data_IF_186057036835
#
_entry.id   IF_186057036835
#
_cell.length_a   1.000
_cell.length_b   1.000
_cell.length_c   1.000
_cell.angle_alpha   90.00
_cell.angle_beta   90.00
_cell.angle_gamma   90.00
#
_symmetry.space_group_name_H-M   'P 1'
#
loop_
_entity.id
_entity.type
_entity.pdbx_description
1 polymer ?
#
# COMPACT_ATOMS: atom_id res chain seq x y z
N UNK A 1 -8.90 -1.03 1.92
CA UNK A 1 -9.24 0.32 1.31
C UNK A 1 -8.60 1.02 0.38
N UNK A 2 -9.00 1.30 -0.80
CA UNK A 2 -8.08 1.78 -1.80
C UNK A 2 -8.44 3.09 -1.63
N UNK A 3 -7.57 4.25 -1.41
CA UNK A 3 -7.79 5.57 -1.44
C UNK A 3 -7.79 5.81 -2.53
N UNK A 4 -8.67 7.06 -3.12
CA UNK A 4 -9.20 7.76 -4.28
C UNK A 4 -7.36 8.82 -4.80
N UNK A 5 -7.07 8.81 -6.18
CA UNK A 5 -6.70 9.86 -6.42
C UNK A 5 -6.72 11.17 -6.40
N UNK A 6 -5.72 12.06 -6.43
CA UNK A 6 -6.23 13.12 -5.91
C UNK A 6 -4.68 14.19 -6.88
N UNK A 7 -5.28 15.42 -7.40
CA UNK A 7 -5.19 16.05 -8.33
C UNK A 7 -4.95 17.98 -8.21
N UNK A 8 -3.90 18.55 -7.99
CA UNK A 8 -4.34 19.87 -7.94
C UNK A 8 -4.98 20.67 -8.99
N UNK A 9 -5.62 21.38 -9.29
CA UNK A 9 -5.98 21.76 -10.24
C UNK A 9 -5.62 22.93 -10.58
N UNK A 10 -5.58 23.92 -11.43
CA UNK A 10 -4.95 25.32 -12.23
C UNK A 10 -5.59 26.11 -11.13
N UNK A 11 -6.30 26.28 -10.55
CA UNK A 11 -7.16 27.20 -9.43
C UNK A 11 -6.40 27.28 -7.96
N UNK A 12 -5.62 26.10 -8.05
CA UNK A 12 -5.42 25.43 -6.14
C UNK A 12 -6.68 24.26 -5.37
N UNK A 13 -7.63 24.54 -6.64
CA UNK A 13 -8.85 23.61 -6.20
C UNK A 13 -8.57 22.35 -6.12
N UNK A 14 -8.37 21.55 -5.31
CA UNK A 14 -8.62 19.56 -4.96
C UNK A 14 -9.17 19.24 -5.57
N UNK A 15 -9.06 18.41 -6.78
CA UNK A 15 -9.64 17.36 -7.56
C UNK A 15 -9.29 15.96 -7.28
N UNK A 16 -10.73 15.23 -7.16
CA UNK A 16 -10.98 13.62 -7.25
C UNK A 16 -10.96 13.20 -7.84
N UNK A 17 -10.54 12.34 -8.48
CA UNK A 17 -11.01 11.22 -9.44
C UNK A 17 -11.76 9.84 -8.82
N UNK A 18 -12.34 9.40 -9.51
CA UNK A 18 -13.71 8.32 -8.98
C UNK A 18 -13.60 7.49 -9.76
N UNK A 19 -12.76 7.15 -10.69
CA UNK A 19 -12.23 6.25 -11.36
C UNK A 19 -11.12 5.70 -10.07
N UNK A 20 -11.01 4.30 -10.68
CA UNK A 20 -10.22 3.54 -9.95
C UNK A 20 -9.12 3.30 -10.89
N UNK A 21 -7.59 3.23 -10.40
CA UNK A 21 -6.49 2.71 -11.16
C UNK A 21 -6.38 1.34 -11.55
N UNK A 22 -6.17 1.54 -12.57
CA UNK A 22 -5.85 -0.11 -13.20
C UNK A 22 -4.56 -0.47 -12.73
N UNK A 23 -3.30 0.35 -11.82
CA UNK A 23 -2.25 -0.09 -11.53
C UNK A 23 -2.80 -0.41 -10.23
N UNK A 24 -3.19 0.95 -9.26
CA UNK A 24 -3.62 0.47 -7.80
C UNK A 24 -4.76 -0.75 -7.84
N UNK A 25 -5.04 -0.66 -8.60
CA UNK A 25 -6.37 -2.02 -8.18
C UNK A 25 -5.29 -3.59 -9.08
N UNK A 26 -4.76 -3.88 -9.65
CA UNK A 26 -3.55 -4.74 -10.00
C UNK A 26 -2.35 -5.10 -8.49
N UNK A 27 -2.04 -4.23 -7.86
CA UNK A 27 -1.30 -3.71 -7.19
C UNK A 27 -2.16 -4.12 -5.78
N UNK A 28 -3.28 -3.73 -5.69
CA UNK A 28 -4.23 -4.54 -3.81
C UNK A 28 -4.61 -5.43 -4.13
N UNK A 29 -4.80 -6.66 -5.29
CA UNK A 29 -4.77 -7.88 -6.05
C UNK A 29 -4.02 -8.99 -5.37
N UNK A 30 -2.67 -8.21 -5.70
CA UNK A 30 -1.24 -8.81 -5.45
C UNK A 30 -1.78 -8.74 -3.86
N UNK A 31 -1.43 -7.88 -2.73
CA UNK A 31 -1.00 -7.91 -1.92
C UNK A 31 -2.21 -8.48 -1.05
N UNK A 32 -3.17 -7.92 -1.33
CA UNK A 32 -5.07 -8.34 -0.29
C UNK A 32 -5.62 -9.39 -0.73
N UNK A 33 -6.24 -9.88 0.38
CA UNK A 33 -7.40 -10.76 0.29
C UNK A 33 -9.12 -10.12 -0.52
N UNK A 34 -8.94 -9.10 0.40
CA UNK A 34 -10.44 -8.49 -0.12
C UNK A 34 -10.01 -6.61 -0.20
N UNK A 35 -10.60 -6.26 -1.17
CA UNK A 35 -10.20 -4.82 -1.66
C UNK A 35 -12.08 -4.37 -1.27
N UNK A 36 -11.79 -2.61 -0.95
CA UNK A 36 -12.88 -2.11 -0.68
C UNK A 36 -12.54 -0.60 -1.67
N UNK A 37 -13.97 -0.65 -2.51
CA UNK A 37 -14.06 0.97 -2.97
C UNK A 37 -15.48 0.74 -2.86
N UNK A 38 -15.45 2.05 -2.04
CA UNK A 38 -16.72 3.05 -1.58
C UNK A 38 -17.36 3.11 -3.20
N UNK A 39 -18.82 2.79 -3.23
CA UNK A 39 -19.67 3.57 -4.54
C UNK A 39 -20.56 4.79 -3.31
N UNK A 40 -20.07 5.77 -3.84
CA UNK A 40 -20.70 7.28 -3.85
C UNK A 40 -22.32 7.41 -4.37
N UNK A 41 -23.37 7.22 -3.58
CA UNK A 41 -24.46 7.97 -4.29
C UNK A 41 -24.46 9.44 -5.22
N UNK A 42 -24.75 9.26 -6.49
CA UNK A 42 -24.99 10.23 -6.83
C UNK A 42 -23.54 10.39 -8.53
N UNK A 43 -22.59 10.20 -7.72
CA UNK A 43 -21.19 9.59 -8.43
C UNK A 43 -21.24 8.42 -9.22
N UNK A 44 -22.29 7.66 -10.01
CA UNK A 44 -22.00 6.53 -11.10
C UNK A 44 -20.24 6.28 -11.58
N UNK A 45 -19.75 6.04 -10.93
CA UNK A 45 -18.62 5.03 -11.34
C UNK A 45 -18.95 4.46 -12.83
N UNK A 46 -18.20 4.51 -13.96
CA UNK A 46 -18.58 3.86 -14.72
C UNK A 46 -18.50 2.63 -14.71
N UNK A 47 -19.31 1.53 -15.65
CA UNK A 47 -19.34 0.56 -15.70
C UNK A 47 -17.89 0.15 -16.21
N UNK A 48 -17.47 -0.59 -15.28
CA UNK A 48 -15.88 -1.17 -15.21
C UNK A 48 -16.08 -2.52 -15.72
N UNK A 49 -16.34 -3.31 -16.18
CA UNK A 49 -16.16 -4.92 -16.78
C UNK A 49 -15.17 -5.46 -15.16
N UNK A 50 -13.64 -4.61 -14.82
CA UNK A 50 -13.13 -5.42 -13.68
C UNK A 50 -13.98 -5.35 -12.73
N UNK A 51 -14.40 -4.18 -12.22
CA UNK A 51 -15.23 -4.11 -11.14
C UNK A 51 -16.06 -5.01 -10.99
N UNK A 52 -17.32 -4.99 -12.06
CA UNK A 52 -18.26 -5.90 -11.92
C UNK A 52 -17.72 -7.57 -11.89
N UNK A 53 -16.37 -8.23 -12.73
CA UNK A 53 -15.97 -9.06 -12.12
C UNK A 53 -15.14 -9.28 -10.94
N UNK A 54 -14.84 -8.57 -10.63
CA UNK A 54 -14.16 -8.53 -8.74
C UNK A 54 -15.48 -8.76 -7.85
N UNK A 55 -16.50 -8.01 -8.09
CA UNK A 55 -17.41 -8.05 -7.09
C UNK A 55 -18.12 -9.63 -7.18
N UNK A 56 -18.59 -10.08 -8.77
CA UNK A 56 -18.57 -11.60 -8.87
C UNK A 56 -18.22 -12.64 -8.25
N UNK A 57 -16.09 -12.12 -8.22
CA UNK A 57 -15.68 -13.09 -7.67
C UNK A 57 -15.43 -12.86 -5.76
N UNK A 58 -16.22 -11.88 -5.18
CA UNK A 58 -16.25 -11.54 -4.08
C UNK A 58 -15.15 -10.83 -3.32
N UNK A 59 -14.18 -10.48 -3.71
CA UNK A 59 -12.90 -10.05 -3.81
C UNK A 59 -13.23 -8.80 -3.20
N UNK A 60 -13.78 -8.09 -4.00
CA UNK A 60 -13.75 -6.21 -4.20
C UNK A 60 -15.45 -6.05 -3.24
N UNK A 61 -15.66 -5.56 -2.51
CA UNK A 61 -16.69 -4.89 -1.62
C UNK A 61 -16.55 -3.22 -2.00
N UNK A 62 -18.12 -3.06 -2.11
CA UNK A 62 -18.50 -1.61 -2.74
C UNK A 62 -19.33 -1.05 -1.52
N UNK A 63 -19.17 -0.60 -0.01
CA UNK A 63 -19.98 0.12 0.38
C UNK A 63 -20.60 1.00 0.05
N UNK A 64 -21.85 0.78 -0.02
CA UNK A 64 -22.59 2.71 -1.02
C UNK A 64 -22.47 3.73 0.75
N UNK A 65 -22.08 5.00 -0.03
CA UNK A 65 -21.79 6.04 1.06
C UNK A 65 -22.62 7.07 0.71
N UNK A 66 -23.40 8.18 1.23
CA UNK A 66 -23.83 9.14 1.40
C UNK A 66 -22.85 10.62 1.10
N UNK A 67 -22.69 10.90 -0.11
CA UNK A 67 -21.82 12.62 0.07
C UNK A 67 -22.74 13.37 1.71
N UNK A 68 -22.41 13.57 2.36
CA UNK A 68 -22.64 14.91 3.46
C UNK A 68 -22.12 15.87 2.59
N UNK A 69 -22.55 16.90 1.84
CA UNK A 69 -22.42 18.19 1.43
C UNK A 69 -21.66 18.75 2.78
N UNK A 70 -20.33 19.11 2.80
CA UNK A 70 -19.35 19.93 3.81
C UNK A 70 -19.63 21.62 2.70
N UNK A 71 -19.17 22.27 3.61
CA UNK A 71 -18.92 23.53 3.07
C UNK A 71 -17.46 24.20 2.34
N UNK A 72 -17.19 23.01 2.62
CA UNK A 72 -15.06 22.41 1.68
C UNK A 72 -15.66 21.85 0.13
N UNK A 73 -14.27 22.12 -0.20
CA UNK A 73 -14.42 21.50 -1.80
C UNK A 73 -14.69 19.89 -2.17
N UNK A 74 -15.34 19.57 -2.91
CA UNK A 74 -15.86 18.11 -3.69
C UNK A 74 -14.81 17.45 -2.94
N UNK A 75 -13.02 17.41 -3.19
CA UNK A 75 -12.56 16.18 -2.95
C UNK A 75 -12.77 16.25 -1.64
N UNK A 76 -12.50 16.97 -0.79
CA UNK A 76 -12.20 17.15 0.89
C UNK A 76 -14.06 15.96 0.96
N UNK A 77 -15.06 16.54 0.78
CA UNK A 77 -15.80 15.84 0.91
C UNK A 77 -16.23 14.16 0.58
N UNK A 78 -15.48 13.75 -0.60
CA UNK A 78 -15.74 12.46 -1.02
C UNK A 78 -14.54 11.81 -0.28
N UNK A 79 -13.56 12.67 -0.10
CA UNK A 79 -11.97 11.94 0.73
C UNK A 79 -12.94 11.50 2.37
N UNK A 80 -13.51 12.69 2.73
CA UNK A 80 -14.57 12.67 4.36
C UNK A 80 -15.13 11.10 4.14
N UNK A 81 -15.98 11.35 2.69
CA UNK A 81 -17.04 9.97 2.67
C UNK A 81 -16.72 8.87 3.23
N UNK A 82 -15.62 8.70 2.12
CA UNK A 82 -14.21 7.21 1.95
C UNK A 82 -13.64 7.12 3.09
N UNK A 83 -13.36 7.90 3.95
CA UNK A 83 -13.20 8.08 5.37
C UNK A 83 -13.80 7.20 6.30
N UNK A 84 -14.82 7.75 5.86
CA UNK A 84 -16.24 6.79 6.77
C UNK A 84 -16.47 5.75 6.80
N UNK A 85 -16.25 5.27 5.44
CA UNK A 85 -16.76 4.15 4.76
C UNK A 85 -15.45 3.05 5.61
N UNK A 86 -13.96 3.68 5.38
CA UNK A 86 -13.21 3.04 6.24
C UNK A 86 -13.44 2.39 7.99
N UNK A 87 -13.82 3.34 8.02
CA UNK A 87 -14.36 3.69 9.87
C UNK A 87 -15.78 2.44 9.98
N UNK A 88 -16.41 2.78 9.26
CA UNK A 88 -17.65 1.20 9.54
C UNK A 88 -16.84 -0.24 8.89
N UNK A 89 -15.70 -0.39 8.33
CA UNK A 89 -15.45 -1.73 7.54
C UNK A 89 -14.46 -2.01 8.68
N UNK A 90 -13.69 -0.54 9.57
CA UNK A 90 -12.93 -1.33 10.39
C UNK A 90 -13.50 -1.78 11.79
N UNK A 91 -14.99 -1.10 12.12
CA UNK A 91 -15.54 -1.28 13.18
C UNK A 91 -16.04 -2.26 13.38
N UNK A 92 -16.63 -3.25 11.69
CA UNK A 92 -17.55 -4.37 11.78
C UNK A 92 -16.39 -5.37 11.71
N UNK A 93 -14.86 -5.22 11.26
CA UNK A 93 -14.03 -6.27 10.97
C UNK A 93 -12.56 -5.81 11.53
N UNK A 94 -12.24 -5.24 13.08
CA UNK A 94 -11.26 -4.79 13.59
C UNK A 94 -9.79 -5.32 13.36
N UNK A 95 -9.20 -4.31 12.89
CA UNK A 95 -7.67 -4.81 12.39
C UNK A 95 -7.55 -5.31 11.24
N UNK A 96 -8.70 -5.80 10.18
CA UNK A 96 -8.44 -6.31 9.05
C UNK A 96 -8.39 -5.14 8.04
N UNK A 97 -8.76 -4.01 7.94
CA UNK A 97 -8.91 -3.00 7.24
C UNK A 97 -7.58 -2.39 7.03
N UNK A 98 -6.74 -2.06 5.95
CA UNK A 98 -5.66 -1.09 5.93
C UNK A 98 -6.13 -0.18 4.69
N UNK A 99 -5.58 0.97 4.86
CA UNK A 99 -5.63 2.12 3.60
C UNK A 99 -4.85 1.76 2.39
N UNK A 100 -5.07 2.27 1.14
CA UNK A 100 -4.15 2.09 0.36
C UNK A 100 -3.92 3.14 -1.01
N UNK A 101 -2.97 3.67 -0.86
CA UNK A 101 -3.00 4.62 -1.66
C UNK A 101 -1.58 4.27 -3.04
N UNK A 102 -2.07 4.89 -3.73
CA UNK A 102 -1.05 5.15 -5.56
C UNK A 102 0.15 6.39 -4.95
N UNK A 103 0.10 7.27 -4.32
CA UNK A 103 1.21 8.05 -3.93
C UNK A 103 1.26 8.74 -2.56
N UNK A 104 2.32 9.01 -1.82
CA UNK A 104 2.34 9.81 -0.76
C UNK A 104 1.74 11.20 -0.77
N UNK A 105 1.50 11.47 -1.69
CA UNK A 105 0.74 12.99 -1.83
C UNK A 105 -0.90 12.17 -1.33
N UNK A 106 -1.68 11.20 -2.47
CA UNK A 106 -2.74 10.76 -1.89
C UNK A 106 -3.09 10.67 -1.03
N UNK A 107 -2.09 10.09 -0.09
CA UNK A 107 -2.47 9.36 1.06
C UNK A 107 -2.34 10.62 2.10
N UNK A 108 -1.74 11.79 2.06
CA UNK A 108 -1.32 12.91 2.96
C UNK A 108 -2.80 14.11 2.78
N UNK A 109 -3.50 14.06 1.34
CA UNK A 109 -4.52 14.29 0.46
C UNK A 109 -6.01 13.89 1.03
N UNK A 110 -6.02 13.01 1.21
CA UNK A 110 -7.12 11.95 1.70
C UNK A 110 -7.11 11.93 3.33
N UNK A 111 -6.01 11.79 4.23
CA UNK A 111 -5.85 12.40 5.90
C UNK A 111 -6.11 13.78 6.04
N UNK A 112 -5.28 14.75 5.09
CA UNK A 112 -5.56 16.15 5.38
C UNK A 112 -5.24 16.68 7.28
N UNK A 113 -6.48 17.22 7.36
CA UNK A 113 -6.28 17.58 9.18
C UNK A 113 -6.27 16.92 10.28
N UNK A 114 -6.58 15.30 9.80
CA UNK A 114 -6.43 14.08 10.51
C UNK A 114 -4.71 13.91 10.59
N UNK A 115 -3.78 14.22 9.96
CA UNK A 115 -2.80 14.09 10.54
C UNK A 115 -2.03 14.77 11.68
N UNK A 116 -1.13 13.87 12.07
CA UNK A 116 -0.57 14.19 13.07
C UNK A 116 1.34 14.29 12.72
N UNK A 117 1.79 14.93 12.71
CA UNK A 117 3.60 15.05 12.47
C UNK A 117 4.11 14.33 13.69
N UNK A 118 5.47 13.57 13.28
CA UNK A 118 6.26 13.16 14.17
C UNK A 118 5.57 11.88 14.91
N UNK A 119 4.71 10.95 14.75
CA UNK A 119 4.22 9.55 15.25
C UNK A 119 3.69 9.01 14.53
N UNK A 120 4.45 8.46 13.29
CA UNK A 120 4.10 7.52 12.72
C UNK A 120 6.07 7.05 12.20
N UNK A 121 6.19 5.37 11.94
CA UNK A 121 7.51 5.36 11.13
C UNK A 121 6.64 4.46 9.93
N UNK A 122 7.70 5.44 8.98
CA UNK A 122 7.56 4.72 7.14
C UNK A 122 8.76 3.73 7.35
N UNK A 123 8.41 2.29 6.85
CA UNK A 123 8.95 1.62 6.37
C UNK A 123 9.50 0.95 4.89
N UNK A 124 9.56 1.81 4.01
CA UNK A 124 10.26 2.17 2.35
C UNK A 124 10.88 1.34 1.54
N UNK A 125 10.64 0.03 1.30
CA UNK A 125 11.06 -0.82 0.46
C UNK A 125 10.93 -0.17 -0.90
N UNK A 126 12.15 0.12 -1.45
CA UNK A 126 12.69 0.75 -2.66
C UNK A 126 12.99 -0.29 -3.64
N UNK A 127 12.70 -0.12 -4.50
CA UNK A 127 12.43 -1.17 -5.94
C UNK A 127 13.04 -2.65 -5.35
N UNK A 128 11.97 -2.99 -4.26
CA UNK A 128 11.84 -4.54 -4.21
C UNK A 128 11.01 -5.65 -4.49
N UNK A 129 10.18 -4.99 -4.80
CA UNK A 129 8.68 -5.69 -4.88
C UNK A 129 8.22 -6.03 -6.35
N UNK A 130 8.29 -6.96 -7.35
CA UNK A 130 7.03 -7.09 -8.20
C UNK A 130 5.64 -6.49 -8.52
N UNK A 131 5.14 -6.14 -9.11
CA UNK A 131 4.35 -5.61 -9.20
C UNK A 131 3.35 -5.55 -11.18
N UNK A 132 2.73 -6.76 -11.11
CA UNK A 132 2.08 -6.84 -12.53
C UNK A 132 1.53 -5.72 -13.14
N UNK A 133 1.54 -5.39 -14.14
CA UNK A 133 1.63 -4.17 -14.67
C UNK A 133 0.21 -3.96 -15.33
N UNK A 134 -0.14 -2.58 -15.60
CA UNK A 134 -2.28 -2.37 -15.89
C UNK A 134 -2.12 -3.22 -17.24
N UNK A 135 -1.75 -4.05 -17.62
CA UNK A 135 -2.48 -4.14 -18.82
C UNK A 135 -2.44 -6.03 -18.69
N UNK A 136 -2.24 -6.49 -17.08
CA UNK A 136 -2.05 -7.83 -17.07
C UNK A 136 -3.39 -8.36 -16.85
N UNK A 137 -4.19 -9.25 -17.58
CA UNK A 137 -5.62 -9.71 -16.90
C UNK A 137 -5.64 -10.28 -15.11
N UNK A 138 -7.10 -10.11 -15.08
CA UNK A 138 -7.04 -9.84 -13.58
C UNK A 138 -7.75 -11.44 -13.26
N UNK A 139 -7.64 -12.52 -14.27
CA UNK A 139 -7.98 -13.67 -13.93
C UNK A 139 -6.61 -13.99 -13.27
N UNK A 140 -5.41 -13.97 -14.23
CA UNK A 140 -4.21 -14.46 -14.70
C UNK A 140 -3.86 -13.64 -12.99
N UNK A 141 -3.60 -13.25 -12.68
CA UNK A 141 -3.27 -12.27 -11.50
C UNK A 141 -3.59 -12.72 -10.51
N UNK A 142 -5.25 -13.21 -10.45
CA UNK A 142 -5.92 -14.11 -9.05
C UNK A 142 -5.50 -15.46 -8.87
N UNK A 143 -4.71 -16.17 -10.43
CA UNK A 143 -4.60 -17.19 -10.00
C UNK A 143 -3.31 -17.57 -9.63
N UNK A 144 -2.34 -16.53 -10.04
CA UNK A 144 -0.90 -16.44 -9.39
C UNK A 144 -1.04 -16.15 -7.78
N UNK A 145 -1.98 -14.98 -7.66
CA UNK A 145 -1.80 -14.72 -6.03
C UNK A 145 -2.35 -16.41 -5.07
N UNK A 146 -3.39 -17.05 -5.79
CA UNK A 146 -3.45 -18.37 -5.39
C UNK A 146 -2.75 -19.41 -5.16
N UNK A 147 -2.12 -19.14 -6.47
CA UNK A 147 -0.70 -19.96 -6.57
C UNK A 147 0.52 -20.22 -5.64
N UNK A 148 0.82 -18.64 -5.12
CA UNK A 148 1.94 -18.04 -4.36
C UNK A 148 1.46 -17.26 -2.95
N UNK A 149 0.05 -17.64 -2.51
CA UNK A 149 -0.05 -16.75 -1.45
C UNK A 149 0.97 -17.08 -0.63
N UNK A 150 1.48 -18.51 -0.08
CA UNK A 150 3.03 -18.18 1.07
C UNK A 150 3.99 -17.28 0.94
N UNK A 151 4.02 -17.07 -0.14
CA UNK A 151 5.65 -15.91 -0.49
C UNK A 151 4.74 -14.92 0.34
N UNK A 152 3.64 -13.87 -0.70
CA UNK A 152 3.18 -12.76 -0.26
C UNK A 152 2.49 -12.65 0.90
N UNK A 153 2.62 -13.46 1.75
CA UNK A 153 1.92 -13.60 2.73
C UNK A 153 3.12 -13.48 3.94
N UNK A 154 4.22 -14.13 3.14
CA UNK A 154 5.59 -14.65 4.12
C UNK A 154 6.13 -12.96 4.38
N UNK A 155 6.34 -12.18 3.05
CA UNK A 155 6.67 -10.66 3.28
C UNK A 155 5.78 -9.79 4.05
N UNK A 156 4.28 -10.11 3.87
CA UNK A 156 3.39 -9.47 4.68
C UNK A 156 3.56 -9.53 6.17
N UNK A 157 3.99 -11.01 6.73
CA UNK A 157 4.19 -11.34 8.07
C UNK A 157 5.57 -10.44 8.31
N UNK A 158 6.47 -10.86 7.57
CA UNK A 158 7.56 -9.82 8.30
C UNK A 158 7.53 -8.31 8.26
N UNK A 159 6.86 -7.55 7.17
CA UNK A 159 6.16 -6.44 7.60
C UNK A 159 5.34 -5.60 8.81
N UNK A 160 4.60 -7.13 9.01
CA UNK A 160 4.08 -6.62 10.37
C UNK A 160 4.62 -6.84 11.54
N UNK A 161 5.86 -7.86 11.16
CA UNK A 161 6.81 -7.85 12.79
C UNK A 161 7.57 -6.69 13.02
N UNK A 162 8.07 -6.14 11.89
CA UNK A 162 9.05 -4.81 12.11
C UNK A 162 8.29 -3.62 12.80
N UNK A 163 6.89 -3.64 12.87
CA UNK A 163 5.95 -2.42 14.11
C UNK A 163 6.02 -3.39 15.16
N UNK A 164 6.49 -4.66 15.59
CA UNK A 164 6.09 -5.35 16.87
C UNK A 164 7.51 -5.12 17.14
N UNK A 165 8.85 -5.00 16.39
CA UNK A 165 10.26 -4.69 17.08
C UNK A 165 10.46 -3.37 16.98
N UNK A 166 10.06 -2.52 16.30
CA UNK A 166 9.89 -1.10 16.40
C UNK A 166 9.74 -0.76 17.88
N UNK A 167 8.24 -0.92 17.68
CA UNK A 167 7.45 -0.18 19.25
C UNK A 167 8.11 -1.17 20.35
N UNK A 168 8.72 -2.21 20.40
CA UNK A 168 8.81 -3.02 21.91
C UNK A 168 10.05 -3.12 21.87
N UNK A 169 11.63 -3.59 21.26
CA UNK A 169 11.94 -3.77 21.56
C UNK A 169 13.34 -3.26 22.60
N UNK A 170 13.96 -3.84 23.18
CA UNK A 170 15.00 -3.07 24.53
C UNK A 170 15.99 -2.90 23.94
N UNK A 171 16.75 -3.90 22.71
CA UNK A 171 17.74 -4.03 21.78
C UNK A 171 17.12 -3.48 20.42
N UNK A 172 17.08 -2.51 19.95
CA UNK A 172 16.35 -2.01 18.90
C UNK A 172 17.57 -2.52 17.75
N UNK A 173 18.34 -2.26 17.62
CA UNK A 173 19.27 -2.19 16.81
C UNK A 173 19.94 -3.87 16.18
N UNK A 174 20.09 -4.25 16.87
CA UNK A 174 20.25 -6.04 16.74
C UNK A 174 18.74 -6.67 16.18
N UNK A 175 18.26 -6.46 16.38
CA UNK A 175 16.61 -7.15 16.22
C UNK A 175 16.46 -5.81 15.10
N UNK A 176 16.56 -4.81 14.87
CA UNK A 176 16.09 -4.56 13.34
C UNK A 176 16.74 -5.02 12.44
N UNK A 177 18.21 -5.01 12.75
CA UNK A 177 19.59 -5.65 11.63
C UNK A 177 18.58 -7.27 10.90
N UNK A 178 18.15 -7.86 12.07
CA UNK A 178 17.72 -9.66 11.70
C UNK A 178 16.32 -9.36 11.28
N UNK A 179 15.55 -8.01 11.22
CA UNK A 179 14.08 -7.68 10.64
C UNK A 179 14.74 -7.35 9.54
N UNK A 180 15.60 -6.85 9.05
CA UNK A 180 15.91 -6.29 7.72
C UNK A 180 16.53 -7.94 6.50
N UNK A 181 17.23 -8.37 7.48
CA UNK A 181 17.98 -9.33 6.81
C UNK A 181 16.58 -10.49 5.84
N UNK A 182 15.29 -10.76 7.19
CA UNK A 182 14.49 -11.31 6.61
C UNK A 182 13.60 -10.72 5.55
N UNK A 183 13.29 -9.14 5.61
CA UNK A 183 12.72 -8.81 4.77
C UNK A 183 13.62 -9.10 3.31
N UNK A 184 14.60 -8.72 3.36
CA UNK A 184 15.64 -9.05 1.95
C UNK A 184 15.36 -10.47 1.17
N UNK A 185 15.50 -11.80 2.52
CA UNK A 185 15.18 -12.70 1.58
C UNK A 185 13.67 -13.15 1.30
N UNK A 186 12.65 -12.44 2.19
CA UNK A 186 11.65 -12.39 1.46
C UNK A 186 11.02 -11.53 -0.01
N UNK A 187 11.95 -10.42 0.06
CA UNK A 187 11.89 -9.79 -1.15
C UNK A 187 12.37 -10.50 -2.59
N UNK A 188 13.78 -11.27 -2.19
CA UNK A 188 14.38 -12.15 -3.36
C UNK A 188 13.46 -13.73 -3.67
N UNK A 189 12.18 -13.97 -2.47
CA UNK A 189 11.98 -14.98 -2.66
C UNK A 189 10.57 -14.93 -3.75
N UNK A 190 10.28 -13.48 -3.28
CA UNK A 190 8.64 -13.34 -4.22
C UNK A 190 9.23 -12.50 -5.34
N UNK A 191 10.33 -12.17 -5.99
CA UNK A 191 11.05 -12.06 -7.21
C UNK A 191 11.45 -13.22 -7.93
N UNK A 192 11.45 -14.15 -7.00
CA UNK A 192 11.87 -15.47 -8.03
C UNK A 192 10.78 -16.24 -8.56
N UNK A 193 9.90 -15.86 -7.53
CA UNK A 193 8.69 -16.86 -8.11
C UNK A 193 7.75 -15.97 -8.87
N UNK A 194 7.98 -14.16 -9.05
CA UNK A 194 7.29 -13.68 -10.27
C UNK A 194 7.93 -14.05 -11.25
N UNK A 195 8.81 -14.23 -11.43
CA UNK A 195 10.01 -14.95 -12.69
C UNK A 195 9.54 -16.30 -12.71
N UNK A 196 8.57 -17.49 -11.97
CA UNK A 196 8.21 -18.52 -12.81
C UNK A 196 6.76 -18.32 -13.36
N UNK A 197 6.30 -17.01 -13.50
CA UNK A 197 5.07 -16.78 -14.02
C UNK A 197 4.96 -15.65 -15.42
N UNK A 198 4.83 -15.90 -16.24
CA UNK A 198 4.42 -15.46 -17.39
C UNK A 198 4.14 -14.23 -18.14
N UNK A 199 4.00 -13.33 -16.72
CA UNK A 199 3.35 -12.23 -16.59
C UNK A 199 4.19 -11.15 -16.60
N UNK A 200 3.82 -9.82 -17.32
CA UNK A 200 4.39 -8.34 -17.12
C UNK A 200 4.74 -8.17 -15.40
N UNK A 201 5.65 -7.85 -15.51
CA UNK A 201 5.86 -6.93 -13.86
C UNK A 201 6.87 -5.81 -13.51
N UNK A 202 6.64 -5.31 -13.08
CA UNK A 202 7.16 -3.70 -13.28
C UNK A 202 8.17 -4.12 -11.27
N UNK A 203 9.04 -3.64 -11.31
CA UNK A 203 9.38 -3.60 -10.11
C UNK A 203 9.19 -2.29 -9.11
N UNK A 204 8.22 -2.33 -8.27
CA UNK A 204 8.16 -1.09 -7.60
C UNK A 204 8.36 -1.05 -5.87
N UNK A 205 8.30 0.42 -5.49
CA UNK A 205 8.24 0.74 -4.45
C UNK A 205 7.20 0.74 -3.81
N UNK A 206 7.20 0.03 -2.32
CA UNK A 206 6.37 -0.07 -1.05
C UNK A 206 6.55 0.57 -0.13
N UNK A 207 5.92 1.51 0.52
CA UNK A 207 6.09 2.62 1.60
C UNK A 207 4.81 2.04 2.38
N UNK A 208 5.40 1.21 3.88
CA UNK A 208 4.85 0.35 4.96
C UNK A 208 4.82 1.62 5.73
N UNK A 209 3.63 2.92 6.15
CA UNK A 209 3.27 3.80 7.76
C UNK A 209 2.93 2.82 8.78
N UNK A 210 3.53 2.98 9.93
CA UNK A 210 3.64 2.33 11.04
C UNK A 210 2.97 3.63 12.43
N UNK A 211 1.87 3.59 12.95
CA UNK A 211 1.51 4.46 13.51
C UNK A 211 1.90 3.64 14.95
N UNK A 212 2.67 4.73 16.04
CA UNK A 212 3.00 4.65 17.07
C UNK A 212 2.33 5.11 18.24
N UNK A 213 2.45 4.82 19.18
CA UNK A 213 1.27 5.44 20.35
C UNK A 213 1.91 6.12 21.25
N UNK A 214 3.55 6.00 21.39
CA UNK A 214 4.34 6.54 21.88
C UNK A 214 4.91 7.66 20.81
N UNK A 215 4.68 9.60 21.95
CA UNK A 215 5.69 10.45 21.21
C UNK A 215 6.60 9.70 20.74
N UNK A 216 7.11 10.61 19.45
CA UNK A 216 8.68 10.90 18.89
C UNK A 216 8.98 9.26 19.05
N UNK A 217 9.19 8.55 18.25
CA UNK A 217 10.18 7.38 18.52
C UNK A 217 11.46 8.31 18.25
N UNK A 218 12.11 8.58 19.41
CA UNK A 218 13.47 9.25 19.69
C UNK A 218 14.18 8.23 19.24
N UNK A 219 15.23 8.05 17.90
CA UNK A 219 16.23 7.49 17.65
C UNK A 219 15.79 6.85 16.24
N UNK A 220 14.37 7.15 15.49
CA UNK A 220 14.91 6.61 14.10
C UNK A 220 14.93 7.67 12.87
N UNK A 221 16.69 8.08 12.92
CA UNK A 221 17.08 8.65 11.89
C UNK A 221 16.80 7.93 11.03
N UNK A 222 16.65 8.80 9.74
CA UNK A 222 16.62 8.59 8.01
C UNK A 222 18.04 7.63 7.75
N UNK A 223 17.12 6.02 7.77
CA UNK A 223 18.80 5.65 7.57
C UNK A 223 18.06 4.47 5.81
N UNK A 224 18.55 4.22 4.96
CA UNK A 224 18.95 3.52 3.64
C UNK A 224 19.65 1.89 3.94
N UNK A 225 18.84 0.69 3.90
CA UNK A 225 20.27 -0.27 4.05
C UNK A 225 20.07 -0.85 2.58
N UNK A 226 20.79 -1.45 2.17
CA UNK A 226 21.31 -2.14 0.71
C UNK A 226 20.52 -3.63 1.30
N UNK A 227 19.38 -4.03 0.21
CA UNK A 227 19.31 -5.39 0.43
C UNK A 227 20.21 -6.32 -0.68
N UNK A 228 20.95 -6.65 0.11
CA UNK A 228 22.27 -7.80 -0.55
C UNK A 228 21.89 -8.80 -1.12
N UNK A 229 20.88 -9.90 -0.87
CA UNK A 229 20.46 -10.60 -1.80
C UNK A 229 19.50 -10.28 -3.11
N UNK A 230 18.58 -9.44 -2.75
CA UNK A 230 17.98 -8.77 -3.59
C UNK A 230 18.81 -8.34 -4.58
N UNK A 231 19.88 -7.43 -4.44
CA UNK A 231 20.35 -6.50 -5.49
C UNK A 231 21.81 -7.46 -6.42
N UNK A 232 22.27 -8.94 -5.54
CA UNK A 232 22.55 -10.13 -6.00
C UNK A 232 21.85 -10.76 -6.91
N UNK A 233 20.51 -11.24 -6.74
CA UNK A 233 19.67 -11.86 -7.37
C UNK A 233 19.27 -10.94 -8.78
N UNK A 234 18.94 -9.45 -8.73
CA UNK A 234 18.77 -8.43 -9.40
C UNK A 234 19.87 -8.28 -10.57
N UNK A 235 20.99 -8.22 -9.96
CA UNK A 235 22.38 -8.49 -10.63
C UNK A 235 22.47 -9.66 -11.46
N UNK A 236 22.32 -10.36 -11.12
CA UNK A 236 22.56 -12.09 -11.83
C UNK A 236 21.39 -11.97 -12.96
N UNK A 237 20.79 -10.97 -12.87
CA UNK A 237 19.99 -10.84 -14.10
C UNK A 237 19.90 -9.73 -14.84
N UNK A 238 21.10 -9.17 -15.01
CA UNK A 238 21.79 -8.08 -15.46
C UNK A 238 21.04 -7.12 -15.69
N UNK A 239 20.44 -6.62 -14.53
CA UNK A 239 19.38 -5.35 -13.69
C UNK A 239 20.64 -4.61 -12.95
N UNK A 240 20.30 -3.24 -13.80
CA UNK A 240 21.14 -2.44 -12.74
C UNK A 240 20.71 -1.14 -12.25
N UNK A 241 19.74 -2.28 -11.22
CA UNK A 241 18.62 -1.59 -10.00
C UNK A 241 19.33 -1.59 -8.41
N UNK A 242 19.17 -0.70 -7.74
CA UNK A 242 19.73 -0.87 -6.23
C UNK A 242 18.32 -0.90 -5.62
N UNK A 243 18.23 -2.36 -5.24
CA UNK A 243 16.95 -2.04 -3.73
C UNK A 243 17.44 -1.30 -2.55
N UNK A 244 16.81 -1.31 -1.49
CA UNK A 244 16.97 -0.87 -0.82
C UNK A 244 15.85 -0.54 0.34
N UNK A 245 15.87 -0.99 1.91
CA UNK A 245 15.22 -0.30 3.04
C UNK A 245 15.31 0.95 3.53
N UNK A 246 14.22 1.94 3.33
CA UNK A 246 14.43 3.12 4.00
C UNK A 246 13.48 3.17 5.25
N UNK A 247 14.21 2.94 6.30
CA UNK A 247 13.45 3.85 7.39
C UNK A 247 13.29 5.18 7.54
N UNK A 248 12.25 6.00 7.81
CA UNK A 248 12.18 7.30 8.21
C UNK A 248 11.08 7.32 9.17
N UNK A 249 11.40 8.21 9.61
CA UNK A 249 9.82 9.21 10.31
C UNK A 249 8.96 9.94 9.67
N UNK A 250 7.87 9.54 9.71
CA UNK A 250 6.62 10.29 9.26
C UNK A 250 5.56 10.29 10.12
N UNK A 251 4.82 11.23 9.40
CA UNK A 251 3.24 11.54 9.90
C UNK A 251 2.41 10.38 10.33
N UNK A 252 1.27 10.56 11.14
CA UNK A 252 0.32 9.44 11.65
C UNK A 252 -0.48 9.80 11.82
N UNK A 253 -2.00 9.38 11.86
CA UNK A 253 -3.36 9.76 11.75
C UNK A 253 -3.33 10.29 13.36
N UNK A 254 -4.68 10.93 13.24
CA UNK A 254 -4.75 11.48 14.60
C UNK A 254 -5.43 9.93 15.61
N UNK A 255 -5.07 10.13 16.81
CA UNK A 255 -5.29 8.85 17.91
C UNK A 255 -6.51 8.02 17.51
N UNK A 256 -7.43 8.81 17.67
CA UNK A 256 -8.79 8.99 17.73
C UNK A 256 -9.54 8.30 16.69
N UNK A 257 -8.87 8.17 15.46
CA UNK A 257 -9.54 7.98 13.80
C UNK A 257 -9.39 6.39 13.43
N UNK A 258 -7.85 6.01 14.16
CA UNK A 258 -7.39 4.39 13.78
C UNK A 258 -7.03 3.71 15.07
N UNK A 259 -8.28 3.71 15.47
CA UNK A 259 -8.23 3.21 16.86
C UNK A 259 -7.48 1.47 17.02
N UNK A 260 -7.80 0.87 16.05
CA UNK A 260 -7.15 -0.74 15.85
C UNK A 260 -6.20 -1.13 14.56
N UNK A 261 -6.85 -0.36 13.38
CA UNK A 261 -5.80 -0.46 12.44
C UNK A 261 -4.52 0.64 12.03
N UNK A 262 -3.62 0.09 12.25
CA UNK A 262 -2.54 0.94 12.55
C UNK A 262 -1.20 0.68 10.90
N UNK A 263 -1.92 -0.10 10.11
CA UNK A 263 -1.03 0.25 8.83
C UNK A 263 -1.67 0.51 7.61
N UNK A 264 -0.90 1.55 7.06
CA UNK A 264 -1.13 2.46 5.51
C UNK A 264 0.04 1.87 4.90
N UNK A 265 -0.38 1.44 3.62
CA UNK A 265 0.47 1.41 2.48
C UNK A 265 0.46 2.07 1.38
N UNK A 266 1.33 2.53 0.93
CA UNK A 266 1.33 3.64 -0.14
C UNK A 266 2.60 3.16 -1.29
N UNK A 267 2.13 2.58 -2.49
CA UNK A 267 2.95 2.32 -3.66
C UNK A 267 3.22 3.05 -4.60
N UNK A 268 4.59 3.28 -5.07
CA UNK A 268 5.24 3.81 -6.13
C UNK A 268 6.02 3.13 -7.46
N UNK A 269 5.09 3.22 -9.06
CA UNK A 269 6.10 2.41 -9.66
C UNK A 269 7.26 3.11 -10.61
N UNK A 270 8.01 2.31 -10.37
CA UNK A 270 9.21 2.62 -11.06
C UNK A 270 9.43 2.56 -12.42
N UNK A 271 10.02 2.99 -13.59
CA UNK A 271 10.35 2.44 -15.01
C UNK A 271 10.58 0.99 -15.14
N UNK A 272 10.26 0.57 -16.24
CA UNK A 272 9.89 -0.75 -16.67
C UNK A 272 10.57 -1.65 -16.63
N UNK A 273 11.06 -2.74 -16.63
CA UNK A 273 11.62 -4.25 -16.30
C UNK A 273 10.81 -5.27 -17.32
N UNK A 274 11.00 -5.08 -18.66
CA UNK A 274 11.00 -6.32 -19.05
C UNK A 274 11.80 -7.08 -18.93
N UNK A 275 11.75 -8.34 -18.27
CA UNK A 275 12.36 -9.63 -17.96
C UNK A 275 12.03 -10.70 -19.19
N UNK A 276 11.36 -10.49 -20.19
CA UNK A 276 10.96 -10.95 -21.23
C UNK A 276 11.84 -10.63 -22.84
N UNK A 277 12.90 -9.76 -22.07
CA UNK A 277 13.85 -9.66 -23.48
C UNK A 277 14.96 -10.92 -23.34
#
# INVERSE_FOLDING_TARGET
>A
MLVPFFSEGKDGVMQTHANLSAEQLRFALCFWEHIAWPSVSHFKSEANDDIAFLGSAGVLRRPEIQLQPTSMSVGRSLADAYFRAYQELDAQEPGRWSLSAESEFDMKCFLGDRIVSDRGVTVSLHRAIPIPTGDTPLNDLLEFKLKRAPEIMALRAELGESKRLITGSTDRAEALAAQLDRIDAACRDLLTVAREVRMSVRIADLSVGIQSNGGVIAGVVSAAYHLKSTNEFMSSLGLAAVSSIKLSSTYSAKKDLLKKSSFRYVHQLHEELDWLT
#
